data_IF_709776840580
#
_entry.id   IF_709776840580
#
_cell.length_a   1.000
_cell.length_b   1.000
_cell.length_c   1.000
_cell.angle_alpha   90.00
_cell.angle_beta   90.00
_cell.angle_gamma   90.00
#
_symmetry.space_group_name_H-M   'P 1'
#
loop_
_entity.id
_entity.type
_entity.pdbx_description
1 polymer ?
#
# COMPACT_ATOMS: atom_id res chain seq x y z
N UNK A 1 -5.66 -7.61 -12.38
CA UNK A 1 -6.42 -6.15 -11.13
C UNK A 1 -5.37 -5.04 -11.87
N UNK A 2 -6.80 -4.36 -11.19
CA UNK A 2 -5.85 -2.56 -11.51
C UNK A 2 -5.17 -2.18 -10.37
N UNK A 3 -4.47 -1.40 -10.53
CA UNK A 3 -3.80 -0.93 -9.26
C UNK A 3 -3.98 0.56 -9.64
N UNK A 4 -4.30 1.19 -8.77
CA UNK A 4 -3.98 2.85 -8.73
C UNK A 4 -3.38 3.31 -7.55
N UNK A 5 -2.64 4.01 -8.05
CA UNK A 5 -1.95 4.58 -6.86
C UNK A 5 -1.64 6.14 -6.50
N UNK A 6 -1.92 6.15 -5.42
CA UNK A 6 -2.07 7.83 -5.01
C UNK A 6 -1.58 8.09 -4.08
N UNK A 7 -0.62 9.46 -4.49
CA UNK A 7 0.29 9.65 -3.14
C UNK A 7 -0.33 11.14 -3.00
N UNK A 8 -0.49 10.88 -1.95
CA UNK A 8 -0.69 12.38 -0.60
C UNK A 8 0.24 12.33 0.41
N UNK A 9 0.97 13.16 -0.09
CA UNK A 9 2.05 13.74 0.75
C UNK A 9 1.21 15.20 1.69
N UNK A 10 1.08 14.06 3.00
CA UNK A 10 0.36 15.46 4.22
C UNK A 10 1.47 15.83 5.20
N UNK A 11 1.97 16.98 4.77
CA UNK A 11 2.85 17.26 5.95
C UNK A 11 2.33 18.10 7.28
N UNK A 12 1.83 17.25 8.35
CA UNK A 12 1.40 17.25 9.67
C UNK A 12 2.53 17.79 10.71
N UNK A 13 2.20 18.57 11.17
CA UNK A 13 3.08 18.91 12.44
C UNK A 13 3.13 17.89 13.61
N UNK A 14 4.62 17.30 14.14
CA UNK A 14 4.40 16.98 15.23
C UNK A 14 4.57 15.29 15.17
N UNK A 15 3.63 14.72 13.40
CA UNK A 15 3.27 13.12 14.02
C UNK A 15 5.01 12.05 13.73
N UNK A 16 4.56 11.13 14.64
CA UNK A 16 6.14 10.17 14.08
C UNK A 16 6.25 9.94 12.85
N UNK A 17 5.33 10.09 12.03
CA UNK A 17 5.44 9.73 10.09
C UNK A 17 4.94 10.86 9.55
N UNK A 18 5.82 11.88 9.37
CA UNK A 18 5.66 13.20 8.35
C UNK A 18 4.89 12.79 7.08
N UNK A 19 5.51 11.53 6.74
CA UNK A 19 5.25 11.43 5.26
C UNK A 19 4.53 10.24 4.87
N UNK A 20 3.68 10.05 4.25
CA UNK A 20 2.29 9.19 3.88
C UNK A 20 2.05 9.48 2.23
N UNK A 21 1.82 8.05 1.94
CA UNK A 21 1.00 7.75 0.90
C UNK A 21 0.26 7.03 0.69
N UNK A 22 -0.60 6.18 -0.37
CA UNK A 22 -1.45 5.23 -0.40
C UNK A 22 -1.51 4.46 -2.00
N UNK A 23 -1.81 3.34 -1.46
CA UNK A 23 -2.24 2.58 -3.13
C UNK A 23 -3.62 2.28 -2.84
N UNK A 24 -4.42 2.02 -3.91
CA UNK A 24 -5.96 1.47 -4.06
C UNK A 24 -5.87 0.42 -4.82
N UNK A 25 -6.28 -0.90 -4.46
CA UNK A 25 -5.90 -1.59 -5.73
C UNK A 25 -7.54 -2.45 -5.43
N UNK A 26 -8.23 -2.33 -6.81
CA UNK A 26 -8.96 -2.88 -7.02
C UNK A 26 -9.44 -4.51 -7.81
N UNK A 27 -10.00 -5.43 -6.97
CA UNK A 27 -10.62 -6.46 -7.78
C UNK A 27 -11.71 -5.99 -8.23
N UNK A 28 -11.85 -6.91 -9.79
CA UNK A 28 -12.67 -7.20 -10.98
C UNK A 28 -13.63 -8.76 -10.60
N UNK A 29 -12.76 -9.57 -10.14
CA UNK A 29 -13.53 -10.94 -10.06
C UNK A 29 -12.76 -11.74 -8.89
N UNK A 30 -13.63 -12.62 -8.91
CA UNK A 30 -12.80 -13.50 -7.39
C UNK A 30 -11.59 -14.32 -7.58
N UNK A 31 -11.25 -14.12 -8.43
CA UNK A 31 -9.32 -14.89 -8.45
C UNK A 31 -9.01 -13.81 -8.29
N UNK A 32 -9.14 -12.73 -8.62
CA UNK A 32 -8.27 -11.20 -7.80
C UNK A 32 -8.39 -10.86 -6.69
N UNK A 33 -9.35 -11.01 -6.21
CA UNK A 33 -9.79 -11.20 -4.83
C UNK A 33 -9.38 -11.98 -3.76
N UNK A 34 -8.87 -13.42 -3.97
CA UNK A 34 -8.28 -14.53 -3.74
C UNK A 34 -6.50 -14.11 -3.62
N UNK A 35 -6.03 -13.60 -4.17
CA UNK A 35 -4.64 -12.73 -5.19
C UNK A 35 -4.35 -12.24 -4.11
N UNK A 36 -5.55 -10.99 -3.99
CA UNK A 36 -4.96 -9.95 -3.22
C UNK A 36 -5.22 -10.10 -1.69
N UNK A 37 -5.99 -11.20 -0.78
CA UNK A 37 -6.17 -11.40 -0.01
C UNK A 37 -4.30 -11.91 0.68
N UNK A 38 -4.38 -12.67 -0.09
CA UNK A 38 -2.86 -13.60 -0.34
C UNK A 38 -1.28 -12.43 -0.28
N UNK A 39 -1.64 -11.42 -0.97
CA UNK A 39 -0.77 -10.23 -1.07
C UNK A 39 -0.96 -9.69 0.10
N UNK A 40 -2.05 -9.42 0.86
CA UNK A 40 -2.14 -8.96 1.75
C UNK A 40 -1.45 -9.61 3.51
N UNK A 41 -1.64 -10.76 3.34
CA UNK A 41 -1.26 -11.64 4.00
C UNK A 41 0.22 -11.90 4.13
N UNK A 42 0.87 -12.40 3.42
CA UNK A 42 2.47 -12.43 2.45
C UNK A 42 3.14 -11.08 2.27
N UNK A 43 2.28 -10.25 1.30
CA UNK A 43 3.44 -9.49 0.53
C UNK A 43 3.47 -8.40 1.76
N UNK A 44 2.44 -7.74 2.75
CA UNK A 44 2.87 -6.75 3.17
C UNK A 44 4.16 -7.15 4.25
N UNK A 45 4.01 -8.36 4.93
CA UNK A 45 5.07 -8.58 6.06
C UNK A 45 6.62 -8.18 5.39
N UNK A 46 6.85 -8.29 3.77
CA UNK A 46 7.92 -7.58 3.66
C UNK A 46 8.80 -6.27 3.16
N UNK A 47 7.44 -5.12 3.46
CA UNK A 47 7.42 -3.97 3.29
C UNK A 47 7.45 -2.92 5.03
N UNK A 48 7.66 -4.38 6.02
CA UNK A 48 7.47 -3.76 7.13
C UNK A 48 9.27 -3.36 7.29
N UNK A 49 9.63 -2.28 7.62
CA UNK A 49 10.65 -1.94 7.93
C UNK A 49 11.00 -0.50 8.95
N UNK A 50 12.28 -0.34 9.55
CA UNK A 50 12.61 0.41 10.86
C UNK A 50 12.13 2.01 10.39
N UNK A 51 11.15 2.62 10.99
CA UNK A 51 10.60 4.04 10.29
C UNK A 51 9.33 3.80 9.24
N UNK A 52 9.06 2.83 8.99
CA UNK A 52 7.94 2.64 8.51
C UNK A 52 6.67 2.02 8.78
N UNK A 53 5.36 2.70 8.89
CA UNK A 53 4.10 2.03 9.51
C UNK A 53 3.38 1.84 8.05
N UNK A 54 2.76 0.53 7.93
CA UNK A 54 1.52 -0.12 6.88
C UNK A 54 0.54 -0.11 7.24
N UNK A 55 -0.87 -0.04 6.82
CA UNK A 55 -1.96 0.07 7.51
C UNK A 55 -2.95 -0.63 5.78
N UNK A 56 -3.40 -1.42 6.35
CA UNK A 56 -4.56 -1.94 4.97
C UNK A 56 -6.30 -1.34 6.05
N UNK A 57 -6.91 -1.25 4.79
CA UNK A 57 -8.58 -0.74 4.90
C UNK A 57 -9.07 -1.45 3.54
N UNK A 58 -9.99 -1.52 4.01
CA UNK A 58 -11.03 -2.60 2.79
C UNK A 58 -12.35 -1.75 2.75
N UNK A 59 -12.20 -0.88 2.13
CA UNK A 59 -14.17 -0.15 1.28
C UNK A 59 -14.53 -0.65 0.56
N UNK A 60 -15.47 -0.33 0.57
CA UNK A 60 -16.27 -1.35 -0.72
C UNK A 60 -15.92 -1.31 -1.68
N UNK A 61 -15.15 -0.51 -2.55
CA UNK A 61 -14.79 0.52 -3.62
C UNK A 61 -13.58 -0.16 -3.91
N UNK A 62 -12.46 -1.16 -2.80
CA UNK A 62 -11.19 -1.96 -3.31
C UNK A 62 -10.75 -1.81 -1.64
N UNK A 63 -9.50 -2.36 -1.87
CA UNK A 63 -8.23 -2.35 -0.90
C UNK A 63 -7.33 -1.03 -1.06
N UNK A 64 -7.05 -0.10 0.66
CA UNK A 64 -6.39 0.68 0.35
C UNK A 64 -5.67 0.20 1.53
N UNK A 65 -4.01 0.76 0.57
CA UNK A 65 -3.04 0.16 1.76
C UNK A 65 -2.34 1.85 1.87
N UNK A 66 -1.95 1.93 3.13
CA UNK A 66 -1.44 3.01 3.77
C UNK A 66 -0.05 3.11 3.59
N UNK A 67 0.69 4.13 3.77
CA UNK A 67 1.95 4.15 4.07
C UNK A 67 2.52 5.15 4.33
N UNK A 68 2.82 4.97 5.48
CA UNK A 68 3.56 6.15 6.66
C UNK A 68 4.94 6.02 6.93
N UNK A 69 5.82 7.03 6.86
CA UNK A 69 7.44 7.16 7.25
C UNK A 69 8.19 8.20 7.44
N UNK A 70 9.07 8.10 8.52
CA UNK A 70 9.74 8.91 8.48
C UNK A 70 10.59 10.04 7.45
N UNK A 71 10.40 9.81 6.60
CA UNK A 71 11.02 10.05 5.07
C UNK A 71 10.07 10.40 3.59
N UNK A 72 10.25 10.73 2.65
CA UNK A 72 9.50 10.76 1.36
C UNK A 72 10.77 9.38 0.98
N UNK A 73 11.83 8.87 0.78
CA UNK A 73 12.06 8.00 0.43
C UNK A 73 11.80 6.75 0.51
N UNK A 74 11.30 6.93 1.49
CA UNK A 74 10.93 5.18 2.14
C UNK A 74 9.52 5.04 1.83
N UNK A 75 8.80 6.01 1.74
CA UNK A 75 7.45 5.91 1.11
C UNK A 75 7.34 5.77 -0.10
N UNK A 76 8.74 6.16 -0.98
CA UNK A 76 8.22 5.99 -2.67
C UNK A 76 8.65 4.68 -2.62
N UNK A 77 10.17 4.16 -1.77
CA UNK A 77 10.71 2.93 -1.61
C UNK A 77 9.12 1.76 -2.06
N UNK A 78 8.45 1.98 -0.73
CA UNK A 78 7.49 0.65 -0.60
C UNK A 78 6.65 0.94 -1.67
N UNK A 79 6.07 2.12 -2.21
CA UNK A 79 4.87 2.24 -2.91
C UNK A 79 5.84 1.22 -4.49
N UNK A 80 6.59 1.66 -4.40
CA UNK A 80 7.51 1.24 -5.73
C UNK A 80 7.71 -0.36 -6.06
N UNK A 81 7.68 -0.96 -4.49
CA UNK A 81 7.53 -2.31 -4.68
C UNK A 81 6.72 -2.96 -5.38
N UNK A 82 5.70 -2.00 -5.11
CA UNK A 82 4.11 -2.85 -5.13
C UNK A 82 4.25 -2.79 -6.71
N UNK A 83 4.30 -4.02 -7.99
CA UNK A 83 4.40 -3.58 -8.94
C UNK A 83 2.98 -3.02 -9.55
N UNK A 84 2.91 -2.27 -10.73
CA UNK A 84 1.53 -1.86 -11.34
C UNK A 84 1.00 -2.78 -12.02
N UNK A 85 1.48 -3.69 -12.03
CA UNK A 85 1.31 -5.24 -12.84
C UNK A 85 1.39 -6.33 -12.19
N UNK A 86 0.60 -6.33 -11.06
CA UNK A 86 0.60 -7.95 -10.27
C UNK A 86 -0.66 -9.04 -10.73
N UNK A 87 0.59 -9.71 -11.26
CA UNK A 87 -0.47 -11.26 -11.60
C UNK A 87 0.38 -12.22 -10.81
N UNK A 88 -0.49 -12.53 -9.81
CA UNK A 88 -0.35 -13.81 -9.47
C UNK A 88 -0.39 -15.32 -10.62
N UNK A 89 0.28 -15.99 -10.75
CA UNK A 89 0.66 -17.46 -11.38
C UNK A 89 0.06 -18.43 -10.16
#
# INVERSE_FOLDING_TARGET
MKITKHTEINPGSAAPYPFAGKIVLNSHTEREANSLALFVEYGLSSLIEEGVAVSVTFPEEGITIWVCADSKDKVDKVLNTIPTNFVCE
#
